data_IF_952392200713
#
_entry.id   IF_952392200713
#
_cell.length_a   1.000
_cell.length_b   1.000
_cell.length_c   1.000
_cell.angle_alpha   90.00
_cell.angle_beta   90.00
_cell.angle_gamma   90.00
#
_symmetry.space_group_name_H-M   'P 1'
#
loop_
_entity.id
_entity.type
_entity.pdbx_description
1 polymer ?
#
# COMPACT_ATOMS: atom_id res chain seq x y z
N UNK A 1 8.82 -17.67 -10.11
CA UNK A 1 8.83 -16.27 -11.24
C UNK A 1 7.56 -14.80 -10.57
N UNK A 2 7.81 -13.74 -10.10
CA UNK A 2 7.16 -12.87 -9.74
C UNK A 2 5.99 -12.02 -10.77
N UNK A 3 5.00 -12.32 -10.01
CA UNK A 3 3.80 -11.67 -10.70
C UNK A 3 3.22 -10.55 -10.03
N UNK A 4 2.94 -9.65 -10.57
CA UNK A 4 2.25 -8.40 -10.31
C UNK A 4 1.02 -7.91 -10.58
N UNK A 5 -0.08 -8.10 -9.95
CA UNK A 5 -1.61 -7.52 -10.73
C UNK A 5 -2.51 -6.75 -9.57
N UNK A 6 -3.49 -6.42 -9.83
CA UNK A 6 -4.44 -5.97 -8.55
C UNK A 6 -4.76 -6.62 -7.48
N UNK A 7 -4.46 -6.51 -6.11
CA UNK A 7 -4.52 -7.14 -5.22
C UNK A 7 -5.89 -7.63 -4.82
N UNK A 8 -6.51 -9.01 -4.30
CA UNK A 8 -7.67 -9.57 -3.84
C UNK A 8 -7.51 -9.49 -2.61
N UNK A 9 -9.37 -8.75 -2.53
CA UNK A 9 -9.44 -8.34 -0.51
C UNK A 9 -9.16 -9.62 -0.04
N UNK A 10 -8.79 -11.05 -0.36
CA UNK A 10 -8.40 -12.30 0.86
C UNK A 10 -6.58 -11.79 0.72
N UNK A 11 -5.93 -10.86 0.12
CA UNK A 11 -4.67 -10.48 -0.25
C UNK A 11 -4.63 -9.42 1.39
N UNK A 12 -5.57 -8.54 1.55
CA UNK A 12 -5.31 -6.93 1.85
C UNK A 12 -4.79 -7.18 3.49
N UNK A 13 -4.77 -8.11 4.56
CA UNK A 13 -4.46 -8.59 5.38
C UNK A 13 -2.95 -8.75 5.93
N UNK A 14 -2.32 -9.79 4.56
CA UNK A 14 -0.95 -9.88 4.51
C UNK A 14 -0.19 -8.65 3.84
N UNK A 15 -0.86 -7.67 2.79
CA UNK A 15 -0.04 -6.36 2.65
C UNK A 15 -0.80 -5.62 3.49
N UNK A 16 -0.92 -5.21 4.43
CA UNK A 16 -1.09 -4.74 5.77
C UNK A 16 -0.30 -5.10 6.48
N UNK A 17 0.06 -6.14 6.86
CA UNK A 17 1.25 -6.86 7.60
C UNK A 17 2.35 -6.46 7.22
N UNK A 18 3.18 -6.61 5.58
CA UNK A 18 4.23 -6.28 5.24
C UNK A 18 4.15 -4.77 5.09
N UNK A 19 3.42 -4.06 4.52
CA UNK A 19 3.98 -2.15 4.72
C UNK A 19 4.14 -1.96 6.34
N UNK A 20 3.67 -2.13 7.08
CA UNK A 20 4.18 -2.29 8.21
C UNK A 20 5.33 -2.52 8.82
N UNK A 21 5.65 -3.60 8.59
CA UNK A 21 6.97 -4.24 8.69
C UNK A 21 7.64 -3.52 8.00
N UNK A 22 7.41 -3.17 6.56
CA UNK A 22 8.25 -2.56 5.27
C UNK A 22 9.05 -1.33 6.41
N UNK A 23 7.99 -0.14 6.87
CA UNK A 23 8.01 1.44 7.54
C UNK A 23 8.76 0.79 9.10
N UNK A 24 8.43 0.16 9.79
CA UNK A 24 9.41 -0.71 10.99
C UNK A 24 11.04 -0.95 10.93
N UNK A 25 11.50 -0.93 9.77
CA UNK A 25 12.74 -1.43 9.55
C UNK A 25 13.24 -0.21 8.99
N UNK A 26 12.31 0.61 8.39
CA UNK A 26 13.41 2.21 8.32
C UNK A 26 13.50 2.73 9.60
N UNK A 27 12.27 2.81 10.48
CA UNK A 27 12.73 3.76 11.48
C UNK A 27 11.49 3.88 12.60
N UNK A 28 11.86 4.45 13.52
CA UNK A 28 10.66 5.37 14.50
C UNK A 28 9.28 5.79 13.70
N UNK A 29 8.23 5.53 14.01
CA UNK A 29 6.84 6.00 13.48
C UNK A 29 6.27 6.64 14.40
N UNK A 30 5.50 7.78 13.74
CA UNK A 30 4.97 8.63 14.68
C UNK A 30 3.60 7.40 15.42
N UNK A 31 2.94 7.96 16.63
CA UNK A 31 1.73 7.47 17.02
C UNK A 31 0.54 7.68 15.91
N UNK A 32 -0.37 5.74 15.98
CA UNK A 32 -1.17 5.82 14.94
C UNK A 32 -0.92 5.96 13.11
N UNK A 33 0.43 6.39 12.78
CA UNK A 33 1.02 6.16 11.70
C UNK A 33 1.02 4.45 11.06
N UNK A 34 1.02 3.64 12.02
CA UNK A 34 0.97 2.05 11.38
C UNK A 34 -0.74 1.64 11.15
N UNK A 35 -1.23 2.09 11.88
CA UNK A 35 -2.82 1.87 11.52
C UNK A 35 -3.15 2.21 10.14
N UNK A 36 -2.55 3.70 10.01
CA UNK A 36 -2.77 4.06 8.22
C UNK A 36 -2.31 3.37 7.48
N UNK A 37 -1.06 3.05 7.55
CA UNK A 37 -0.39 1.99 7.06
C UNK A 37 -0.76 0.84 6.13
N UNK A 38 -1.22 0.31 7.71
CA UNK A 38 -2.02 -1.19 7.50
C UNK A 38 -3.30 -0.76 7.01
N UNK A 39 -4.33 0.33 6.68
CA UNK A 39 -5.34 0.24 5.85
C UNK A 39 -5.27 0.32 4.20
N UNK A 40 -4.56 -1.09 3.98
CA UNK A 40 -4.60 -1.60 2.61
C UNK A 40 -6.23 -1.33 2.02
N UNK A 41 -7.47 -2.03 2.59
CA UNK A 41 -8.76 -2.04 2.11
C UNK A 41 -9.63 -0.46 2.07
N UNK A 42 -9.00 0.58 2.78
CA UNK A 42 -9.24 1.93 2.14
C UNK A 42 -8.62 1.68 1.38
N UNK A 43 -7.46 2.13 0.50
CA UNK A 43 -6.57 2.16 -0.17
C UNK A 43 -7.45 1.59 -1.51
N UNK A 44 -7.98 0.14 -1.48
CA UNK A 44 -8.85 -0.20 -2.30
C UNK A 44 -9.91 -0.13 -2.93
N UNK A 45 -10.46 0.66 -1.66
CA UNK A 45 -11.70 1.43 -1.86
C UNK A 45 -12.01 2.72 -2.53
N UNK A 46 -10.89 3.19 -2.96
CA UNK A 46 -10.25 4.55 -3.69
C UNK A 46 -10.63 4.68 -5.11
N UNK A 47 -11.83 5.06 -5.56
CA UNK A 47 -11.97 4.80 -6.72
C UNK A 47 -11.18 5.59 -8.07
N UNK A 48 -9.45 6.72 -7.13
CA UNK A 48 -8.83 6.95 -8.00
C UNK A 48 -7.54 5.91 -7.70
N UNK A 49 -6.98 4.79 -7.40
CA UNK A 49 -6.25 4.34 -6.75
C UNK A 49 -6.53 2.70 -7.46
N UNK A 50 -5.57 2.27 -7.02
CA UNK A 50 -5.45 0.82 -7.46
C UNK A 50 -4.28 0.18 -6.36
N UNK A 51 -4.76 -1.06 -6.00
CA UNK A 51 -3.45 -1.77 -4.92
C UNK A 51 -3.17 -2.83 -6.02
N UNK A 52 -1.88 -2.85 -5.55
CA UNK A 52 -1.20 -4.02 -6.38
C UNK A 52 -0.21 -5.11 -5.85
N UNK A 53 -0.28 -6.01 -5.61
CA UNK A 53 0.24 -7.25 -5.29
C UNK A 53 1.05 -8.26 -6.01
N UNK A 54 2.53 -8.21 -5.59
CA UNK A 54 3.53 -8.77 -5.95
C UNK A 54 3.76 -10.51 -5.95
N UNK A 55 3.08 -11.17 -6.02
CA UNK A 55 3.20 -12.59 -5.93
C UNK A 55 4.35 -13.39 -6.45
N UNK A 56 4.90 -14.60 -5.45
CA UNK A 56 5.96 -15.34 -5.75
C UNK A 56 5.61 -16.32 -5.24
N UNK A 57 5.44 -17.20 -6.73
CA UNK A 57 5.21 -18.76 -6.22
C UNK A 57 3.84 -18.86 -5.87
N UNK A 58 3.09 -17.88 -6.01
CA UNK A 58 1.21 -18.17 -5.32
C UNK A 58 1.50 -17.24 -3.61
N UNK A 59 2.58 -16.95 -3.38
CA UNK A 59 2.66 -15.93 -1.95
C UNK A 59 2.78 -14.67 -2.07
N UNK A 60 2.10 -13.79 -1.48
CA UNK A 60 2.24 -12.16 -2.01
C UNK A 60 3.13 -12.06 -0.86
N UNK A 61 4.56 -11.39 -1.63
CA UNK A 61 5.81 -10.88 -1.25
C UNK A 61 6.03 -9.46 -1.05
N UNK A 62 4.67 -8.70 -1.74
CA UNK A 62 4.69 -7.21 -1.60
C UNK A 62 3.58 -6.83 -2.43
N UNK A 63 3.39 -5.43 -2.21
CA UNK A 63 2.32 -4.46 -2.61
C UNK A 63 2.88 -3.06 -2.73
N UNK A 64 1.94 -1.95 -3.78
CA UNK A 64 2.43 -0.74 -3.62
C UNK A 64 0.27 -0.32 -4.21
N UNK A 65 0.28 0.93 -3.33
CA UNK A 65 -0.72 1.56 -3.84
C UNK A 65 -0.54 2.54 -5.16
N UNK A 66 -0.84 1.88 -6.25
CA UNK A 66 -1.24 3.10 -7.03
C UNK A 66 -2.02 4.86 -7.61
N UNK A 67 -1.56 5.57 -7.09
CA UNK A 67 -2.60 6.82 -7.24
C UNK A 67 -2.73 6.96 -8.87
N UNK A 68 -4.19 6.98 -9.27
CA UNK A 68 -4.19 7.10 -10.70
C UNK A 68 -5.18 8.91 -11.40
N UNK A 69 -5.58 9.24 -10.08
CA UNK A 69 -6.54 10.74 -9.58
C UNK A 69 -5.83 11.76 -9.03
N UNK A 70 -5.68 12.38 -9.67
CA UNK A 70 -4.89 13.97 -8.74
C UNK A 70 -6.11 14.65 -7.87
N UNK A 71 -6.91 13.64 -7.72
CA UNK A 71 -7.86 14.37 -6.66
C UNK A 71 -8.41 13.35 -5.90
N UNK A 72 -7.88 12.20 -6.08
CA UNK A 72 -7.46 11.21 -4.69
C UNK A 72 -7.03 11.54 -3.52
N UNK A 73 -7.75 11.15 -2.46
CA UNK A 73 -6.92 12.09 -0.88
C UNK A 73 -5.72 11.13 -0.48
N UNK A 74 -5.41 10.26 -1.32
CA UNK A 74 -3.92 9.56 -1.72
C UNK A 74 -2.93 9.84 -2.51
N UNK A 75 -3.49 10.91 -3.52
CA UNK A 75 -2.18 11.51 -3.86
C UNK A 75 -1.44 12.59 -3.21
N UNK A 76 0.18 12.00 -3.50
CA UNK A 76 1.12 12.59 -3.08
C UNK A 76 1.37 14.46 -3.71
N UNK A 77 0.96 15.03 -2.62
CA UNK A 77 1.14 16.95 -2.85
C UNK A 77 3.07 17.06 -3.32
N UNK A 78 3.38 16.76 -3.98
CA UNK A 78 4.80 17.66 -4.48
C UNK A 78 4.67 19.39 -4.44
N UNK A 79 4.98 19.27 -3.11
CA UNK A 79 5.16 21.15 -3.07
C UNK A 79 6.51 21.02 -3.09
N UNK A 80 6.33 21.95 -4.52
CA UNK A 80 8.34 22.39 -4.47
C UNK A 80 9.04 22.51 -3.92
N UNK A 81 9.99 21.77 -3.75
CA UNK A 81 11.11 22.10 -2.73
C UNK A 81 11.45 21.29 -1.27
N UNK A 82 10.81 20.04 -0.76
CA UNK A 82 11.18 19.24 -0.31
C UNK A 82 11.85 18.09 -0.90
#
# INVERSE_FOLDING_TARGET
MTEVSEALPAEYARLSELTVAAYRAVGPMPDGYAAELADVAGRAADPGAVVLAARRDGRVVGGVTLVLETTSPLAEHLEPGM
#
